data_IF_040143130571
#
_entry.id   IF_040143130571
#
_cell.length_a   1.000
_cell.length_b   1.000
_cell.length_c   1.000
_cell.angle_alpha   90.00
_cell.angle_beta   90.00
_cell.angle_gamma   90.00
#
_symmetry.space_group_name_H-M   'P 1'
#
loop_
_entity.id
_entity.type
_entity.pdbx_description
1 polymer ?
#
# COMPACT_ATOMS: atom_id res chain seq x y z
N UNK A 1 16.80 28.07 -22.68
CA UNK A 1 16.33 27.35 -23.66
C UNK A 1 16.32 25.61 -23.06
N UNK A 2 18.24 25.59 -22.82
CA UNK A 2 18.33 24.62 -22.97
C UNK A 2 18.57 23.55 -21.74
N UNK A 3 17.88 24.33 -20.26
CA UNK A 3 17.77 23.66 -19.13
C UNK A 3 16.75 22.76 -18.80
N UNK A 4 15.42 23.36 -19.26
CA UNK A 4 14.45 22.84 -18.97
C UNK A 4 14.47 21.17 -19.39
N UNK A 5 14.69 21.16 -20.94
CA UNK A 5 14.57 19.77 -21.26
C UNK A 5 15.58 19.08 -20.94
N UNK A 6 16.83 18.99 -20.21
CA UNK A 6 17.59 18.23 -19.37
C UNK A 6 16.99 17.52 -18.53
N UNK A 7 16.15 18.49 -17.65
CA UNK A 7 15.08 18.19 -15.97
C UNK A 7 14.23 16.97 -16.90
N UNK A 8 13.60 17.24 -17.90
CA UNK A 8 12.38 15.90 -18.30
C UNK A 8 12.88 15.23 -18.94
N UNK A 9 14.14 15.05 -19.53
CA UNK A 9 15.10 13.71 -19.83
C UNK A 9 15.53 12.75 -18.88
N UNK A 10 15.74 13.24 -17.52
CA UNK A 10 16.15 12.79 -16.41
C UNK A 10 14.83 11.98 -15.75
N UNK A 11 13.97 12.95 -15.53
CA UNK A 11 12.49 12.29 -14.81
C UNK A 11 12.17 11.41 -15.71
N UNK A 12 11.76 11.46 -16.90
CA UNK A 12 11.30 10.11 -18.17
C UNK A 12 12.46 8.64 -18.00
N UNK A 13 13.58 9.27 -17.79
CA UNK A 13 14.59 7.92 -17.68
C UNK A 13 14.71 7.41 -16.55
N UNK A 14 14.33 8.09 -15.01
CA UNK A 14 14.18 7.97 -14.19
C UNK A 14 12.96 6.83 -14.09
N UNK A 15 12.26 7.08 -14.49
CA UNK A 15 10.76 6.39 -14.73
C UNK A 15 10.57 4.88 -15.34
N UNK A 16 11.45 4.68 -16.12
CA UNK A 16 11.94 3.90 -17.47
C UNK A 16 12.90 3.08 -17.14
N UNK A 17 14.06 3.50 -16.55
CA UNK A 17 14.91 2.66 -16.29
C UNK A 17 15.53 2.82 -14.99
N UNK A 18 14.61 2.91 -14.04
CA UNK A 18 15.49 2.96 -12.62
C UNK A 18 16.96 3.67 -12.36
N UNK A 19 17.01 4.40 -12.87
CA UNK A 19 18.88 4.87 -12.63
C UNK A 19 18.95 6.20 -13.09
N UNK A 20 18.93 7.72 -12.09
CA UNK A 20 19.78 8.57 -11.77
C UNK A 20 21.37 7.77 -11.64
N UNK A 21 21.97 9.09 -12.85
CA UNK A 21 23.47 8.91 -12.55
C UNK A 21 24.41 9.46 -11.49
N UNK A 22 25.23 9.30 -10.82
CA UNK A 22 25.82 9.98 -10.02
C UNK A 22 25.55 9.77 -8.41
N UNK A 23 24.92 9.47 -7.82
CA UNK A 23 24.21 8.71 -6.58
C UNK A 23 24.56 7.80 -6.42
N UNK A 24 25.15 6.96 -5.68
CA UNK A 24 25.51 5.71 -4.82
C UNK A 24 24.31 5.17 -4.59
N UNK A 25 23.51 4.15 -5.55
CA UNK A 25 22.25 4.10 -5.12
C UNK A 25 21.95 2.70 -3.30
N UNK A 26 22.00 3.23 -2.57
CA UNK A 26 21.07 2.90 -1.50
C UNK A 26 19.64 3.25 -1.61
N UNK A 27 18.87 2.15 -2.27
CA UNK A 27 17.63 2.43 -2.30
C UNK A 27 17.19 3.30 -2.16
N UNK A 28 15.75 4.21 -2.78
CA UNK A 28 14.55 4.83 -2.47
C UNK A 28 13.76 4.19 -1.91
N UNK A 29 14.09 3.93 -0.12
CA UNK A 29 13.72 2.87 -0.01
C UNK A 29 12.14 3.41 0.90
N UNK A 30 10.92 2.35 -0.32
CA UNK A 30 9.83 2.58 0.44
C UNK A 30 9.75 1.14 1.27
N UNK A 31 10.04 1.59 2.49
CA UNK A 31 10.43 1.07 4.11
C UNK A 31 9.06 -0.02 3.97
N UNK A 32 9.22 -1.27 4.01
CA UNK A 32 8.77 -2.57 4.13
C UNK A 32 8.73 -3.37 5.39
N UNK A 33 7.34 -3.90 5.11
CA UNK A 33 7.68 -5.06 6.79
C UNK A 33 8.70 -5.62 6.84
N UNK A 34 9.31 -5.98 5.73
CA UNK A 34 10.62 -6.70 5.56
C UNK A 34 11.78 -6.42 6.73
N UNK A 35 12.12 -4.89 6.44
CA UNK A 35 12.98 -4.41 7.24
C UNK A 35 12.73 -4.00 8.28
N UNK A 36 11.28 -3.74 8.88
CA UNK A 36 10.58 -3.85 10.31
C UNK A 36 10.90 -5.02 11.21
N UNK A 37 10.85 -6.28 9.89
CA UNK A 37 11.41 -7.62 10.77
C UNK A 37 12.39 -8.10 10.86
N UNK A 38 13.25 -7.24 10.04
CA UNK A 38 14.35 -7.40 10.41
C UNK A 38 15.37 -6.82 11.12
N UNK A 39 14.92 -5.43 11.75
CA UNK A 39 14.84 -4.33 12.88
C UNK A 39 15.00 -5.66 14.48
N UNK A 40 13.61 -5.71 14.66
CA UNK A 40 12.94 -6.63 15.39
C UNK A 40 13.28 -8.12 15.69
N UNK A 41 14.21 -8.20 14.59
CA UNK A 41 14.52 -9.79 15.12
C UNK A 41 13.52 -10.97 14.93
N UNK A 42 12.57 -11.06 13.85
CA UNK A 42 11.27 -11.52 14.28
C UNK A 42 10.90 -11.93 12.95
N UNK A 43 9.90 -13.43 12.63
CA UNK A 43 9.39 -12.95 11.13
C UNK A 43 8.71 -12.05 10.96
N UNK A 44 8.24 -11.60 9.41
CA UNK A 44 7.37 -11.01 9.15
C UNK A 44 5.76 -11.22 8.97
N UNK A 45 5.43 -12.57 9.52
CA UNK A 45 4.40 -12.91 10.17
C UNK A 45 3.83 -12.69 11.53
N UNK A 46 5.08 -12.57 11.94
CA UNK A 46 4.69 -12.02 13.35
C UNK A 46 5.06 -10.89 13.48
N UNK A 47 5.32 -9.70 12.80
CA UNK A 47 5.20 -8.42 12.72
C UNK A 47 3.87 -8.09 12.42
N UNK A 48 3.27 -9.17 10.83
CA UNK A 48 1.91 -8.94 10.70
C UNK A 48 0.67 -9.17 11.72
N UNK A 49 1.37 -9.78 12.84
CA UNK A 49 0.42 -10.27 14.44
C UNK A 49 0.37 -9.05 14.87
N UNK A 50 1.56 -8.08 15.03
CA UNK A 50 1.77 -6.97 16.25
C UNK A 50 0.78 -6.09 15.71
N UNK A 51 1.19 -6.03 13.69
CA UNK A 51 0.30 -4.45 13.51
C UNK A 51 -1.64 -5.29 13.53
N UNK A 52 -1.55 -6.43 13.31
CA UNK A 52 -3.23 -6.59 13.03
C UNK A 52 -4.03 -6.92 14.77
N UNK A 53 -3.05 -6.41 15.70
CA UNK A 53 -3.07 -6.79 17.48
C UNK A 53 -3.78 -8.30 17.77
N UNK A 54 -3.31 -9.27 17.37
CA UNK A 54 -3.70 -10.71 17.35
C UNK A 54 -2.88 -10.81 18.80
N UNK A 55 -3.35 -11.63 20.00
CA UNK A 55 -3.02 -12.09 21.22
C UNK A 55 -2.40 -12.79 21.33
N UNK A 56 -1.87 -14.13 20.09
CA UNK A 56 -1.07 -14.91 19.76
C UNK A 56 0.77 -14.15 20.45
N UNK A 57 0.83 -13.30 19.96
CA UNK A 57 2.28 -12.66 20.23
C UNK A 57 2.87 -12.30 21.65
N UNK A 58 3.60 -12.81 22.42
CA UNK A 58 4.54 -12.29 23.53
C UNK A 58 4.64 -10.94 23.82
N UNK A 59 4.63 -10.08 25.03
CA UNK A 59 4.43 -8.99 24.96
C UNK A 59 6.12 -8.62 24.79
N UNK A 60 6.67 -9.09 25.62
CA UNK A 60 8.20 -8.34 24.48
C UNK A 60 8.52 -8.59 23.35
N UNK A 61 7.60 -9.50 22.74
CA UNK A 61 7.84 -9.49 21.09
C UNK A 61 7.20 -8.47 20.49
N UNK A 62 5.82 -8.38 21.12
CA UNK A 62 5.51 -7.11 20.62
C UNK A 62 6.22 -5.58 20.78
N UNK A 63 6.57 -5.33 22.28
CA UNK A 63 7.32 -4.10 22.27
C UNK A 63 8.52 -3.81 21.40
N UNK A 64 9.32 -4.88 21.44
CA UNK A 64 10.47 -5.34 20.06
C UNK A 64 10.14 -4.46 18.73
N UNK A 65 8.77 -5.38 18.15
CA UNK A 65 8.15 -4.58 16.98
C UNK A 65 7.79 -3.83 16.74
N UNK A 66 7.52 -2.96 18.00
CA UNK A 66 6.79 -1.79 18.21
C UNK A 66 7.73 -0.38 18.06
N UNK A 67 8.60 -0.60 19.13
CA UNK A 67 10.50 0.27 19.10
C UNK A 67 10.97 0.08 17.60
N UNK A 68 11.04 -1.28 16.65
CA UNK A 68 11.29 -0.84 15.37
C UNK A 68 11.00 -0.08 14.61
N UNK A 69 9.43 -0.36 14.85
CA UNK A 69 8.23 0.63 13.74
C UNK A 69 8.32 2.18 13.80
N UNK A 70 8.93 2.44 15.36
CA UNK A 70 8.81 4.31 15.81
C UNK A 70 10.47 4.28 15.27
N UNK A 71 11.34 3.24 15.23
CA UNK A 71 13.05 4.06 14.70
C UNK A 71 12.71 3.98 13.49
N UNK A 72 12.01 3.09 12.43
CA UNK A 72 12.01 3.15 11.29
C UNK A 72 10.58 4.07 10.71
N UNK A 73 10.30 4.73 11.61
CA UNK A 73 9.36 5.40 10.87
C UNK A 73 8.04 4.87 9.88
N UNK A 74 7.83 3.56 9.82
CA UNK A 74 7.14 2.91 9.02
C UNK A 74 5.71 2.83 9.36
N UNK A 75 5.06 3.44 8.32
CA UNK A 75 3.72 3.76 7.93
C UNK A 75 3.29 2.22 7.05
N UNK A 76 1.98 1.67 8.21
CA UNK A 76 1.47 0.18 6.96
C UNK A 76 0.74 1.39 5.83
N UNK A 77 0.88 0.33 4.64
CA UNK A 77 0.21 1.34 3.41
C UNK A 77 -1.12 0.19 3.40
N UNK A 78 -2.11 0.61 3.62
CA UNK A 78 -3.78 0.37 3.88
C UNK A 78 -3.74 -0.05 2.98
N UNK A 79 -3.86 0.21 1.66
CA UNK A 79 -4.30 0.30 0.07
C UNK A 79 -3.69 -1.29 -0.03
N UNK A 80 -2.24 -0.83 -0.36
CA UNK A 80 -1.28 -2.40 -0.60
C UNK A 80 -2.14 -3.52 0.70
N UNK A 81 -2.36 -3.07 1.66
CA UNK A 81 -3.02 -4.10 2.76
C UNK A 81 -4.15 -4.89 2.47
N UNK A 82 -5.02 -3.60 1.62
CA UNK A 82 -6.43 -3.96 1.02
C UNK A 82 -6.24 -5.29 0.00
N UNK A 83 -5.36 -4.79 -0.80
CA UNK A 83 -4.91 -5.29 -2.04
C UNK A 83 -4.45 -7.21 -1.55
N UNK A 84 -3.53 -7.47 -0.45
CA UNK A 84 -3.20 -8.45 0.01
C UNK A 84 -3.81 -9.31 0.92
N UNK A 85 -4.84 -8.25 1.53
CA UNK A 85 -6.32 -9.14 2.13
C UNK A 85 -7.57 -9.93 1.61
N UNK A 86 -7.01 -9.86 -0.07
CA UNK A 86 -8.01 -10.08 -1.26
C UNK A 86 -9.61 -9.78 -0.79
N UNK A 87 -10.08 -8.79 0.04
CA UNK A 87 -11.39 -7.94 0.86
C UNK A 87 -11.25 -6.99 -0.38
N UNK A 88 -10.96 -6.79 -1.63
CA UNK A 88 -11.19 -5.68 -1.75
C UNK A 88 -12.71 -5.46 -1.81
N UNK A 89 -13.44 -4.82 -1.52
CA UNK A 89 -15.05 -4.38 -0.88
C UNK A 89 -15.12 -3.45 -2.28
N UNK A 90 -14.71 -3.56 -3.44
CA UNK A 90 -14.78 -3.23 -5.21
C UNK A 90 -15.74 -4.27 -5.49
N UNK A 91 -17.00 -3.83 -6.08
CA UNK A 91 -18.18 -4.08 -6.90
C UNK A 91 -18.10 -3.48 -7.70
N UNK A 92 -17.88 -4.69 -9.72
CA UNK A 92 -17.70 -3.75 -10.57
C UNK A 92 -18.98 -4.15 -11.45
N UNK A 93 -19.52 -3.02 -11.31
CA UNK A 93 -21.04 -2.88 -12.03
C UNK A 93 -21.09 -3.26 -14.03
N UNK A 94 -21.23 -3.44 -14.79
CA UNK A 94 -21.00 -3.78 -15.85
C UNK A 94 -22.54 -3.66 -16.99
N UNK A 95 -22.59 -2.41 -17.21
CA UNK A 95 -24.08 -1.61 -18.01
C UNK A 95 -24.33 -2.07 -19.04
N UNK A 96 -25.17 -1.72 -19.94
CA UNK A 96 -25.40 -1.70 -21.60
C UNK A 96 -25.11 0.10 -21.79
N UNK A 97 -26.21 0.76 -20.64
CA UNK A 97 -26.08 1.79 -20.56
C UNK A 97 -26.49 2.67 -19.25
N UNK A 98 -25.99 3.63 -18.82
CA UNK A 98 -26.11 4.28 -17.78
C UNK A 98 -27.02 5.46 -17.89
N UNK A 99 -27.67 5.57 -19.09
CA UNK A 99 -28.74 6.97 -19.01
C UNK A 99 -30.22 6.79 -19.17
N UNK A 100 -30.26 5.15 -19.69
CA UNK A 100 -31.16 4.36 -19.57
C UNK A 100 -32.17 4.33 -18.04
N UNK A 101 -33.27 4.69 -17.83
CA UNK A 101 -33.89 4.76 -16.24
C UNK A 101 -34.11 3.50 -15.49
N UNK A 102 -34.34 2.13 -16.61
CA UNK A 102 -34.14 0.82 -15.58
C UNK A 102 -32.75 0.46 -15.12
N UNK A 103 -31.76 0.52 -16.00
CA UNK A 103 -30.31 0.65 -14.68
C UNK A 103 -30.15 1.95 -14.08
N UNK A 104 -30.19 3.02 -14.63
CA UNK A 104 -29.95 3.68 -13.50
C UNK A 104 -30.45 3.72 -12.07
N UNK A 105 -31.89 3.59 -12.01
CA UNK A 105 -32.72 3.13 -11.01
C UNK A 105 -31.89 1.70 -10.31
N UNK A 106 -31.97 0.39 -11.34
CA UNK A 106 -30.82 -0.48 -10.31
C UNK A 106 -30.04 -0.34 -9.98
N UNK A 107 -29.10 0.37 -10.62
CA UNK A 107 -27.68 0.97 -9.64
C UNK A 107 -27.97 1.86 -7.89
N UNK A 108 -28.30 2.62 -8.29
CA UNK A 108 -28.77 3.07 -7.15
C UNK A 108 -29.62 2.31 -6.06
N UNK A 109 -30.26 1.52 -6.38
CA UNK A 109 -30.40 0.51 -5.29
C UNK A 109 -29.34 -0.62 -4.92
N UNK A 110 -28.26 -1.12 -5.96
CA UNK A 110 -27.49 -2.14 -5.60
C UNK A 110 -25.92 -0.88 -4.40
N UNK A 111 -26.36 0.44 -4.35
CA UNK A 111 -24.81 1.14 -3.99
C UNK A 111 -25.68 1.31 -2.79
N UNK A 112 -27.55 1.65 -2.90
CA UNK A 112 -27.55 1.36 -1.24
C UNK A 112 -27.42 0.03 -0.59
N UNK A 113 -27.62 -0.43 -0.82
CA UNK A 113 -27.38 -1.96 -0.32
C UNK A 113 -25.73 -2.60 -0.09
N UNK A 114 -25.05 -1.93 -0.81
CA UNK A 114 -23.68 -2.23 -0.40
C UNK A 114 -23.02 -1.01 0.56
N UNK A 115 -23.71 -0.10 0.84
CA UNK A 115 -23.11 0.89 2.04
C UNK A 115 -23.54 0.24 2.97
N UNK A 116 -24.55 -0.91 3.38
CA UNK A 116 -24.50 -1.36 4.23
C UNK A 116 -23.88 -2.73 5.11
N UNK A 117 -23.30 -2.48 4.45
CA UNK A 117 -21.79 -3.81 4.62
C UNK A 117 -20.60 -3.21 5.67
#
# INVERSE_FOLDING_TARGET
MFQINYIYILISNCFVNGEVPGLGWKKLYMLSVKDVAELAGVSVGTVSRVINNNPTVKPDTREKVLAAIETLHYVPNEVARNFKMQKSMIVALLLPDIAHPFFSELTSYIEDALDQQ
#
